data_IF_076648653193
#
_entry.id   IF_076648653193
#
_cell.length_a   1.000
_cell.length_b   1.000
_cell.length_c   1.000
_cell.angle_alpha   90.00
_cell.angle_beta   90.00
_cell.angle_gamma   90.00
#
_symmetry.space_group_name_H-M   'P 1'
#
loop_
_entity.id
_entity.type
_entity.pdbx_description
1 polymer ?
#
# COMPACT_ATOMS: atom_id res chain seq x y z
N UNK A 1 83.82 -53.48 48.89
CA UNK A 1 83.37 -51.61 48.61
C UNK A 1 83.20 -51.46 47.42
N UNK A 2 81.54 -51.42 46.97
CA UNK A 2 80.67 -50.59 47.47
C UNK A 2 80.48 -48.56 47.01
N UNK A 3 80.10 -48.70 46.19
CA UNK A 3 79.22 -47.48 45.54
C UNK A 3 77.97 -48.27 44.82
N UNK A 4 76.72 -47.46 44.79
CA UNK A 4 75.49 -47.66 44.91
C UNK A 4 74.66 -47.35 43.45
N UNK A 5 73.43 -47.95 43.45
CA UNK A 5 72.72 -47.32 41.77
C UNK A 5 71.74 -46.09 41.83
N UNK A 6 72.08 -45.35 41.24
CA UNK A 6 71.27 -44.11 40.83
C UNK A 6 69.78 -44.40 39.79
N UNK A 7 68.58 -44.47 40.50
CA UNK A 7 67.54 -43.89 39.96
C UNK A 7 67.19 -43.87 38.55
N UNK A 8 66.05 -44.72 38.49
CA UNK A 8 65.03 -44.79 37.52
C UNK A 8 64.25 -43.06 37.39
N UNK A 9 63.91 -42.35 37.10
CA UNK A 9 62.74 -41.89 37.08
C UNK A 9 61.67 -41.74 35.57
N UNK A 10 60.59 -41.31 35.92
CA UNK A 10 59.47 -41.18 34.59
C UNK A 10 59.39 -40.69 33.75
N UNK A 11 59.22 -41.47 32.60
CA UNK A 11 59.09 -40.03 31.56
C UNK A 11 56.98 -40.24 31.41
N UNK A 12 56.27 -39.26 31.64
CA UNK A 12 54.75 -39.23 31.31
C UNK A 12 54.66 -39.33 30.10
N UNK A 13 53.15 -40.07 29.68
CA UNK A 13 52.45 -40.35 28.59
C UNK A 13 51.98 -39.12 28.33
N UNK A 14 52.12 -37.95 27.33
CA UNK A 14 51.43 -36.85 27.30
C UNK A 14 50.41 -37.49 26.00
N UNK A 15 49.15 -37.52 26.61
CA UNK A 15 48.21 -37.42 26.02
C UNK A 15 47.15 -36.00 25.84
N UNK A 16 47.57 -35.41 25.02
CA UNK A 16 46.87 -34.18 24.55
C UNK A 16 46.73 -33.97 23.31
N UNK A 17 46.78 -34.45 22.43
CA UNK A 17 46.47 -34.33 20.69
C UNK A 17 45.41 -33.87 20.79
N UNK A 18 45.06 -31.75 20.39
CA UNK A 18 44.24 -31.04 20.40
C UNK A 18 43.55 -31.75 19.28
N UNK A 19 41.93 -32.36 19.34
CA UNK A 19 41.04 -32.94 18.38
C UNK A 19 40.34 -31.37 17.50
N UNK A 20 41.47 -31.02 16.63
CA UNK A 20 41.26 -30.69 15.72
C UNK A 20 40.10 -29.47 15.24
N UNK A 21 40.68 -28.16 15.92
CA UNK A 21 39.69 -27.00 15.30
C UNK A 21 39.07 -26.98 13.95
N UNK A 22 40.05 -27.94 13.50
CA UNK A 22 39.62 -28.15 11.61
C UNK A 22 38.47 -28.75 11.42
N UNK A 23 38.39 -29.58 12.17
CA UNK A 23 36.94 -30.81 12.33
C UNK A 23 35.92 -29.88 12.73
N UNK A 24 35.94 -28.94 13.59
CA UNK A 24 34.83 -28.36 14.45
C UNK A 24 34.32 -27.50 13.14
N UNK A 25 35.36 -26.57 12.66
CA UNK A 25 34.88 -25.70 11.75
C UNK A 25 34.50 -26.21 10.28
N UNK A 26 34.75 -27.42 10.29
CA UNK A 26 34.16 -28.58 8.73
C UNK A 26 32.61 -28.30 9.41
N UNK A 27 32.83 -29.27 10.17
CA UNK A 27 31.59 -29.57 10.89
C UNK A 27 30.06 -28.45 10.84
N UNK A 28 30.78 -27.22 11.61
CA UNK A 28 29.70 -26.25 11.59
C UNK A 28 29.50 -25.97 10.13
N UNK A 29 30.28 -25.25 9.54
CA UNK A 29 30.01 -25.47 8.21
C UNK A 29 29.18 -26.14 7.33
N UNK A 30 28.93 -27.43 7.34
CA UNK A 30 28.52 -28.18 7.09
C UNK A 30 27.01 -28.57 7.52
N UNK A 31 26.61 -28.03 8.74
CA UNK A 31 25.67 -28.26 9.54
C UNK A 31 24.84 -26.99 8.98
N UNK A 32 25.38 -25.65 8.96
CA UNK A 32 25.25 -24.40 8.45
C UNK A 32 24.76 -24.48 6.91
N UNK A 33 25.24 -25.09 6.21
CA UNK A 33 25.02 -25.24 4.67
C UNK A 33 23.97 -26.02 4.94
N UNK A 34 23.30 -27.48 5.52
CA UNK A 34 22.11 -27.60 5.61
C UNK A 34 21.07 -27.59 6.12
N UNK A 35 21.06 -26.74 7.03
CA UNK A 35 20.23 -25.87 7.54
C UNK A 35 19.54 -24.91 6.68
N UNK A 36 20.13 -24.02 5.94
CA UNK A 36 19.62 -22.92 4.97
C UNK A 36 19.14 -23.68 3.80
N UNK A 37 19.84 -24.72 3.08
CA UNK A 37 19.46 -25.51 2.30
C UNK A 37 17.74 -25.83 2.77
N UNK A 38 17.67 -26.74 4.06
CA UNK A 38 16.34 -27.07 4.43
C UNK A 38 15.30 -25.80 4.27
N UNK A 39 15.88 -24.83 5.17
CA UNK A 39 14.92 -23.55 4.97
C UNK A 39 14.22 -23.54 3.96
N UNK A 40 15.20 -22.81 2.90
CA UNK A 40 14.87 -22.83 1.54
C UNK A 40 13.99 -24.00 0.46
N UNK A 41 14.28 -25.21 0.83
CA UNK A 41 13.46 -26.33 0.20
C UNK A 41 11.88 -26.22 1.29
N UNK A 42 11.95 -25.97 1.96
CA UNK A 42 10.65 -25.64 2.90
C UNK A 42 9.69 -24.38 2.71
N UNK A 43 10.17 -23.21 2.27
CA UNK A 43 9.64 -22.11 1.41
C UNK A 43 9.28 -22.39 -0.02
N UNK A 44 10.15 -23.01 -0.50
CA UNK A 44 10.24 -23.10 -1.71
C UNK A 44 8.56 -24.25 -2.50
N UNK A 45 9.08 -25.30 -1.65
CA UNK A 45 7.30 -26.49 -1.46
C UNK A 45 6.36 -25.75 -1.28
N UNK A 46 5.96 -25.06 -0.14
CA UNK A 46 4.88 -24.13 0.34
C UNK A 46 4.50 -22.92 -0.47
N UNK A 47 4.78 -22.32 -1.52
CA UNK A 47 5.38 -21.74 -2.36
C UNK A 47 4.63 -22.48 -3.66
N UNK A 48 4.94 -23.61 -4.01
CA UNK A 48 4.47 -24.62 -4.95
C UNK A 48 3.04 -24.77 -4.73
N UNK A 49 3.28 -25.50 -3.64
CA UNK A 49 1.85 -26.10 -3.00
C UNK A 49 0.19 -24.92 -2.79
N UNK A 50 1.06 -23.96 -2.83
CA UNK A 50 -0.13 -23.01 -2.16
C UNK A 50 -0.39 -22.18 -3.57
N UNK A 51 0.08 -22.08 -5.11
CA UNK A 51 0.16 -21.68 -6.13
C UNK A 51 -0.15 -22.82 -7.65
N UNK A 52 -0.44 -24.06 -6.79
CA UNK A 52 -0.86 -24.95 -7.66
C UNK A 52 -1.85 -24.83 -8.63
N UNK A 53 -2.94 -24.08 -8.39
CA UNK A 53 -4.01 -23.49 -8.94
C UNK A 53 -3.92 -22.76 -10.23
N UNK A 54 -2.61 -22.34 -10.40
CA UNK A 54 -2.07 -21.11 -11.28
C UNK A 54 -0.88 -21.83 -12.78
N UNK A 55 -0.28 -22.55 -11.42
CA UNK A 55 0.74 -23.49 -12.92
C UNK A 55 0.44 -24.99 -13.57
N UNK A 56 -0.52 -25.80 -12.03
CA UNK A 56 -0.61 -26.63 -12.64
C UNK A 56 0.45 -27.74 -12.85
N UNK A 57 1.27 -27.81 -11.98
CA UNK A 57 2.45 -28.57 -11.46
C UNK A 57 2.08 -29.62 -11.04
N UNK A 58 2.63 -31.36 -11.41
CA UNK A 58 2.07 -32.07 -10.69
C UNK A 58 3.31 -32.42 -9.72
N UNK A 59 3.24 -33.63 -9.02
CA UNK A 59 4.17 -33.94 -7.61
C UNK A 59 6.14 -34.54 -8.52
N UNK A 60 6.45 -34.87 -9.71
CA UNK A 60 7.26 -35.12 -10.30
C UNK A 60 8.06 -33.46 -10.32
N UNK A 61 7.68 -32.19 -10.78
CA UNK A 61 7.91 -31.10 -10.38
C UNK A 61 8.34 -30.76 -9.64
N UNK A 62 7.21 -31.02 -8.22
CA UNK A 62 7.49 -30.66 -6.39
C UNK A 62 8.93 -31.17 -6.48
N UNK A 63 9.18 -32.56 -6.66
CA UNK A 63 10.29 -33.65 -5.95
C UNK A 63 11.73 -32.85 -7.04
N UNK A 64 11.84 -32.28 -8.28
CA UNK A 64 12.38 -31.41 -8.76
C UNK A 64 12.63 -30.38 -8.49
N UNK A 65 11.51 -29.46 -7.42
CA UNK A 65 11.94 -28.03 -6.69
C UNK A 65 12.87 -28.13 -5.32
N UNK A 66 12.61 -29.45 -4.86
CA UNK A 66 12.87 -30.18 -3.92
C UNK A 66 13.96 -29.97 -3.74
N UNK A 67 14.70 -30.96 -4.64
CA UNK A 67 16.39 -31.53 -4.92
C UNK A 67 16.98 -29.78 -5.49
N UNK A 68 16.03 -29.32 -6.19
CA UNK A 68 16.85 -28.15 -6.66
C UNK A 68 17.18 -27.36 -5.25
N UNK A 69 16.30 -26.83 -4.52
CA UNK A 69 16.52 -26.31 -3.28
C UNK A 69 17.52 -26.73 -2.53
N UNK A 70 17.77 -27.89 -2.25
CA UNK A 70 19.01 -28.78 -1.27
C UNK A 70 20.34 -28.62 -1.88
N UNK A 71 20.17 -27.96 -3.74
CA UNK A 71 21.66 -28.17 -3.69
C UNK A 71 21.95 -26.69 -4.71
N UNK A 72 20.68 -25.67 -4.41
CA UNK A 72 21.53 -24.37 -5.36
C UNK A 72 22.88 -23.82 -5.10
N UNK A 73 23.26 -24.00 -3.59
CA UNK A 73 24.50 -23.68 -3.10
C UNK A 73 25.43 -24.07 -3.49
N UNK A 74 25.48 -25.50 -3.60
CA UNK A 74 26.71 -26.16 -3.90
C UNK A 74 27.45 -25.30 -5.35
N UNK A 75 28.82 -25.34 -5.11
CA UNK A 75 29.67 -24.60 -5.88
C UNK A 75 29.82 -25.24 -7.70
N UNK A 76 29.62 -24.38 -8.53
CA UNK A 76 29.76 -25.44 -9.54
C UNK A 76 31.22 -25.81 -9.87
N UNK A 77 31.59 -26.95 -10.51
CA UNK A 77 33.08 -27.63 -10.62
C UNK A 77 33.74 -26.86 -11.56
N UNK A 78 35.03 -26.37 -11.21
CA UNK A 78 35.26 -25.11 -11.81
C UNK A 78 35.94 -26.26 -13.28
N UNK A 79 35.76 -24.98 -14.12
CA UNK A 79 35.70 -24.78 -15.69
C UNK A 79 35.16 -24.12 -16.67
N UNK A 80 35.67 -23.78 -17.91
CA UNK A 80 35.14 -22.49 -18.62
C UNK A 80 33.88 -23.06 -19.41
N UNK A 81 33.32 -23.46 -18.74
CA UNK A 81 31.85 -23.26 -19.32
C UNK A 81 30.32 -22.89 -18.81
N UNK A 82 29.18 -22.93 -20.10
CA UNK A 82 27.84 -22.00 -19.61
C UNK A 82 27.57 -23.08 -18.44
N UNK A 83 26.80 -22.03 -17.82
CA UNK A 83 26.11 -22.31 -16.30
C UNK A 83 25.38 -23.92 -16.82
N UNK A 84 24.42 -24.06 -17.44
CA UNK A 84 23.87 -25.02 -17.56
C UNK A 84 24.45 -26.79 -17.90
N UNK A 85 25.95 -26.47 -18.16
CA UNK A 85 26.95 -27.55 -18.68
C UNK A 85 27.32 -28.05 -17.30
N UNK A 86 27.61 -26.90 -16.13
CA UNK A 86 28.33 -26.95 -15.06
C UNK A 86 27.08 -27.85 -14.20
N UNK A 87 25.95 -27.13 -14.53
CA UNK A 87 24.65 -27.81 -13.83
C UNK A 87 24.16 -29.35 -13.91
N UNK A 88 24.47 -29.62 -15.46
CA UNK A 88 24.12 -31.10 -15.82
C UNK A 88 25.50 -32.03 -15.35
N UNK A 89 26.58 -31.19 -15.11
CA UNK A 89 28.01 -31.86 -14.28
C UNK A 89 27.81 -32.48 -13.20
N UNK A 90 27.23 -31.40 -12.33
CA UNK A 90 27.10 -31.32 -10.95
C UNK A 90 25.49 -32.84 -10.47
N UNK A 91 24.58 -32.50 -11.71
CA UNK A 91 23.62 -33.81 -11.05
C UNK A 91 24.17 -35.38 -11.68
N UNK A 92 24.76 -35.43 -12.39
CA UNK A 92 25.35 -36.31 -13.03
C UNK A 92 26.48 -36.90 -11.72
N UNK A 93 26.71 -36.37 -11.32
CA UNK A 93 27.85 -36.52 -10.44
C UNK A 93 27.65 -36.57 -8.84
N UNK A 94 25.91 -36.51 -8.49
CA UNK A 94 25.65 -36.75 -7.46
C UNK A 94 25.16 -38.43 -7.48
N UNK A 95 24.38 -38.86 -6.37
CA UNK A 95 23.50 -40.29 -5.88
C UNK A 95 22.67 -39.56 -5.13
N UNK A 96 21.50 -40.18 -6.41
CA UNK A 96 20.05 -40.38 -5.78
C UNK A 96 19.88 -41.33 -5.07
N UNK A 97 18.48 -40.52 -4.15
CA UNK A 97 17.90 -42.05 -3.06
C UNK A 97 16.78 -42.91 -4.29
N UNK A 98 16.16 -42.29 -5.27
CA UNK A 98 15.52 -42.69 -6.39
C UNK A 98 16.21 -42.45 -7.99
N UNK A 99 16.29 -42.93 -8.38
CA UNK A 99 16.75 -42.71 -9.97
C UNK A 99 15.83 -41.30 -11.01
N UNK A 100 15.88 -40.45 -10.76
CA UNK A 100 15.44 -39.41 -11.61
C UNK A 100 15.77 -39.60 -13.29
N UNK A 101 14.57 -39.31 -13.65
CA UNK A 101 14.07 -39.89 -15.21
C UNK A 101 15.00 -38.33 -16.06
N UNK A 102 15.47 -38.96 -17.09
CA UNK A 102 16.38 -37.69 -18.24
C UNK A 102 15.50 -36.72 -18.10
N UNK A 103 14.30 -36.53 -18.73
CA UNK A 103 13.56 -35.22 -18.33
C UNK A 103 13.79 -34.25 -17.22
N UNK A 104 13.32 -34.61 -16.21
CA UNK A 104 14.04 -34.51 -14.98
C UNK A 104 15.24 -33.86 -14.39
N UNK A 105 16.31 -34.69 -14.80
CA UNK A 105 17.51 -34.42 -14.66
C UNK A 105 17.78 -32.96 -15.44
N UNK A 106 16.92 -32.79 -17.13
CA UNK A 106 16.88 -31.91 -17.39
C UNK A 106 16.64 -30.35 -17.67
N UNK A 107 15.33 -30.39 -16.90
CA UNK A 107 14.97 -29.35 -16.07
C UNK A 107 15.20 -29.01 -14.46
N UNK A 108 15.71 -30.05 -13.17
CA UNK A 108 16.95 -29.85 -12.55
C UNK A 108 17.76 -28.82 -12.82
N UNK A 109 19.17 -29.42 -13.96
CA UNK A 109 19.86 -28.86 -14.47
C UNK A 109 19.63 -27.73 -15.18
N UNK A 110 18.28 -27.03 -15.66
CA UNK A 110 17.69 -26.22 -16.15
C UNK A 110 17.42 -24.92 -14.64
N UNK A 111 16.85 -25.35 -13.82
CA UNK A 111 16.29 -24.22 -12.83
C UNK A 111 17.62 -23.98 -12.11
N UNK A 112 19.06 -24.93 -11.65
CA UNK A 112 20.26 -24.47 -10.99
C UNK A 112 20.68 -23.36 -11.97
N UNK A 113 20.77 -24.05 -13.30
CA UNK A 113 21.54 -23.13 -14.25
C UNK A 113 20.65 -21.55 -14.34
N UNK A 114 19.66 -21.22 -13.99
CA UNK A 114 18.69 -20.40 -13.82
C UNK A 114 19.09 -19.78 -13.07
N UNK A 115 19.38 -19.96 -11.79
CA UNK A 115 19.62 -19.20 -10.17
C UNK A 115 20.82 -18.18 -10.26
N UNK A 116 21.83 -18.30 -11.53
CA UNK A 116 23.20 -17.86 -11.82
C UNK A 116 23.21 -16.79 -12.62
N UNK A 117 22.70 -15.38 -12.51
CA UNK A 117 22.20 -14.34 -13.47
C UNK A 117 21.40 -14.07 -13.90
N UNK A 118 21.39 -13.01 -14.72
CA UNK A 118 20.53 -12.27 -15.69
C UNK A 118 19.62 -13.21 -16.87
N UNK A 119 18.09 -13.64 -16.48
CA UNK A 119 17.59 -14.56 -16.95
C UNK A 119 17.01 -13.69 -18.35
N UNK A 120 17.90 -13.81 -19.66
CA UNK A 120 17.55 -13.35 -20.60
C UNK A 120 17.33 -14.14 -22.03
N UNK A 121 16.52 -13.57 -23.01
CA UNK A 121 16.33 -14.93 -24.16
C UNK A 121 17.16 -15.51 -24.76
N UNK A 122 18.46 -15.15 -24.57
CA UNK A 122 19.69 -16.50 -25.18
C UNK A 122 19.87 -17.36 -23.92
N UNK A 123 19.56 -16.91 -23.23
CA UNK A 123 19.57 -18.30 -21.71
C UNK A 123 18.63 -19.70 -21.98
N UNK A 124 17.32 -18.46 -22.03
CA UNK A 124 16.12 -19.86 -22.61
C UNK A 124 16.16 -20.58 -23.43
N UNK A 125 16.80 -19.84 -24.66
CA UNK A 125 17.17 -20.17 -25.88
C UNK A 125 18.26 -21.44 -25.88
N UNK A 126 19.05 -21.51 -24.95
CA UNK A 126 20.05 -22.46 -24.91
C UNK A 126 19.75 -23.69 -24.02
N UNK A 127 18.21 -23.84 -23.10
CA UNK A 127 17.61 -24.43 -22.59
C UNK A 127 17.36 -25.78 -24.05
N UNK A 128 18.00 -26.79 -23.60
CA UNK A 128 17.78 -28.07 -24.93
C UNK A 128 16.60 -28.84 -24.15
N UNK A 129 15.52 -27.61 -24.19
CA UNK A 129 14.09 -28.37 -23.54
C UNK A 129 12.59 -28.40 -24.73
N UNK A 130 12.13 -28.80 -24.36
CA UNK A 130 10.51 -28.68 -25.39
C UNK A 130 9.87 -27.33 -24.70
N UNK A 131 9.37 -26.98 -25.24
CA UNK A 131 8.54 -25.34 -24.64
C UNK A 131 7.46 -25.66 -23.16
N UNK A 132 7.09 -26.51 -23.18
CA UNK A 132 6.49 -27.67 -22.00
C UNK A 132 7.34 -27.27 -20.97
N UNK A 133 8.54 -27.75 -21.13
CA UNK A 133 9.63 -28.19 -20.24
C UNK A 133 10.39 -26.88 -20.02
N UNK A 134 9.97 -25.97 -20.82
CA UNK A 134 10.94 -24.72 -20.85
C UNK A 134 9.80 -24.29 -19.89
N UNK A 135 8.38 -24.33 -19.76
CA UNK A 135 7.72 -23.40 -19.00
C UNK A 135 8.05 -23.41 -17.37
N UNK A 136 7.63 -25.26 -17.19
CA UNK A 136 8.07 -25.71 -16.19
C UNK A 136 9.23 -25.31 -15.08
N UNK A 137 10.31 -25.12 -15.88
CA UNK A 137 11.92 -24.73 -15.96
C UNK A 137 11.55 -23.55 -14.90
N UNK A 138 11.31 -22.80 -16.11
CA UNK A 138 11.14 -21.28 -15.53
C UNK A 138 10.32 -20.54 -14.78
N UNK A 139 9.00 -21.55 -14.19
CA UNK A 139 8.26 -21.64 -12.83
C UNK A 139 9.11 -22.19 -11.43
N UNK A 140 9.63 -23.38 -11.97
CA UNK A 140 10.37 -23.73 -10.50
C UNK A 140 11.23 -22.96 -10.35
N UNK A 141 12.32 -22.44 -11.28
CA UNK A 141 13.01 -21.34 -11.06
C UNK A 141 12.87 -20.19 -10.61
N UNK A 142 11.28 -19.57 -10.73
CA UNK A 142 11.09 -18.70 -9.92
C UNK A 142 10.83 -18.57 -8.73
N UNK A 143 9.68 -19.74 -8.24
CA UNK A 143 9.54 -20.40 -7.08
C UNK A 143 10.57 -20.12 -6.01
N UNK A 144 11.99 -20.66 -6.58
CA UNK A 144 13.26 -21.04 -5.87
C UNK A 144 13.62 -19.54 -5.74
N UNK A 145 14.05 -18.75 -6.72
CA UNK A 145 14.35 -17.69 -6.73
C UNK A 145 13.32 -16.96 -5.80
N UNK A 146 12.35 -16.94 -5.51
CA UNK A 146 11.14 -15.76 -4.41
C UNK A 146 11.77 -16.65 -3.04
N UNK A 147 11.95 -18.31 -2.77
CA UNK A 147 12.50 -18.69 -1.37
C UNK A 147 13.68 -18.30 -1.14
N UNK A 148 14.59 -18.40 -1.90
CA UNK A 148 15.91 -17.67 -1.73
C UNK A 148 15.79 -16.46 -1.00
N UNK A 149 15.23 -15.76 -1.50
CA UNK A 149 15.12 -14.26 -1.07
C UNK A 149 14.67 -14.10 0.29
N UNK A 150 13.81 -14.90 0.58
CA UNK A 150 12.98 -15.26 1.84
C UNK A 150 13.99 -15.90 3.07
N UNK A 151 15.00 -15.98 2.92
CA UNK A 151 16.19 -16.35 3.91
C UNK A 151 17.54 -16.13 3.21
N UNK A 152 17.37 -14.63 2.64
CA UNK A 152 18.70 -13.14 2.33
C UNK A 152 19.42 -12.99 3.39
N UNK A 153 18.64 -13.17 4.88
CA UNK A 153 19.52 -12.56 5.77
C UNK A 153 20.40 -13.81 6.28
N UNK A 154 19.87 -15.22 5.89
CA UNK A 154 20.90 -16.26 6.39
C UNK A 154 19.95 -16.53 7.92
N UNK A 155 19.08 -16.07 8.48
CA UNK A 155 18.82 -16.34 9.89
C UNK A 155 17.80 -17.80 10.12
N UNK A 156 17.54 -18.15 8.80
CA UNK A 156 16.30 -19.66 8.79
C UNK A 156 14.72 -18.74 9.88
N UNK A 157 14.55 -18.07 10.39
CA UNK A 157 13.91 -17.52 11.25
C UNK A 157 12.63 -17.01 10.51
N UNK A 158 13.03 -16.55 8.76
CA UNK A 158 11.68 -15.46 8.07
C UNK A 158 10.87 -17.01 7.58
N UNK A 159 9.33 -17.15 7.95
CA UNK A 159 8.73 -17.82 7.47
C UNK A 159 7.24 -17.77 6.44
N UNK A 160 6.71 -17.88 5.44
CA UNK A 160 5.06 -18.09 5.20
C UNK A 160 4.40 -17.95 5.85
N UNK A 161 3.63 -17.04 6.22
CA UNK A 161 2.40 -16.88 7.06
C UNK A 161 1.39 -17.49 6.00
N UNK A 162 1.00 -16.80 4.91
CA UNK A 162 0.03 -16.96 4.24
C UNK A 162 0.29 -16.34 2.55
N UNK A 163 -0.38 -17.07 1.78
CA UNK A 163 -0.18 -16.96 0.49
C UNK A 163 -1.74 -16.89 -0.33
N UNK A 164 -1.93 -15.84 -0.55
CA UNK A 164 -3.81 -15.48 -1.35
C UNK A 164 -3.47 -14.69 -2.30
N UNK A 165 -4.24 -15.16 -3.53
CA UNK A 165 -4.65 -14.78 -4.94
C UNK A 165 -5.48 -13.59 -4.15
N UNK A 166 -5.22 -12.11 -4.40
CA UNK A 166 -6.27 -11.12 -4.41
C UNK A 166 -6.38 -10.45 -5.81
N UNK A 167 -7.66 -10.51 -6.44
CA UNK A 167 -7.61 -10.29 -8.03
C UNK A 167 -6.96 -10.55 -8.92
N UNK A 168 -5.43 -9.73 -8.90
CA UNK A 168 -4.44 -10.00 -9.82
C UNK A 168 -3.11 -9.91 -9.24
N UNK A 169 -2.58 -9.66 -7.96
CA UNK A 169 -2.07 -10.12 -7.56
C UNK A 169 -1.43 -11.17 -6.84
N UNK A 170 -0.78 -11.74 -6.91
CA UNK A 170 -0.28 -12.91 -5.64
C UNK A 170 0.78 -12.01 -4.03
N UNK A 171 -0.38 -12.24 -3.09
CA UNK A 171 0.31 -12.06 -1.64
C UNK A 171 1.01 -13.07 -1.23
N UNK A 172 1.93 -12.95 -0.24
CA UNK A 172 2.88 -13.52 0.41
C UNK A 172 2.76 -12.80 1.38
N UNK A 173 2.36 -13.37 2.60
CA UNK A 173 2.73 -12.54 4.16
C UNK A 173 3.90 -13.36 4.79
N UNK A 174 4.92 -12.83 5.09
CA UNK A 174 5.77 -13.18 5.82
C UNK A 174 6.36 -12.57 7.20
N UNK A 175 6.98 -13.57 7.95
CA UNK A 175 7.09 -13.05 9.47
C UNK A 175 8.57 -13.89 9.83
N UNK A 176 8.85 -13.24 10.95
CA UNK A 176 10.18 -13.02 11.72
C UNK A 176 10.73 -11.98 12.02
N UNK A 177 11.94 -12.54 12.56
CA UNK A 177 12.71 -10.97 13.12
C UNK A 177 13.52 -10.47 11.54
N UNK A 178 14.21 -10.89 10.85
CA UNK A 178 14.80 -10.38 9.58
C UNK A 178 13.74 -10.40 8.49
N UNK A 179 12.62 -9.99 8.78
CA UNK A 179 11.10 -10.08 7.51
C UNK A 179 11.98 -8.74 6.47
N UNK A 180 12.83 -7.46 7.13
CA UNK A 180 12.32 -6.24 6.13
C UNK A 180 13.47 -6.51 4.80
N UNK A 181 14.78 -7.68 5.41
CA UNK A 181 15.91 -7.86 4.25
C UNK A 181 15.27 -8.88 3.79
N UNK A 182 14.28 -9.76 3.94
CA UNK A 182 14.67 -10.86 3.57
C UNK A 182 12.69 -10.62 2.47
N UNK A 183 12.14 -9.80 2.52
CA UNK A 183 11.05 -8.97 2.07
C UNK A 183 11.20 -8.55 0.87
N UNK A 184 12.43 -7.53 1.27
CA UNK A 184 12.74 -7.08 -0.28
C UNK A 184 13.32 -7.61 -1.24
N UNK A 185 14.50 -8.61 -0.53
CA UNK A 185 15.44 -9.76 -1.76
C UNK A 185 14.09 -10.72 -2.71
N UNK A 186 13.52 -10.80 -1.45
CA UNK A 186 12.35 -11.91 -2.18
C UNK A 186 11.28 -11.29 -3.12
N UNK A 187 10.78 -9.98 -3.12
CA UNK A 187 10.39 -8.72 -3.81
C UNK A 187 11.24 -8.51 -5.25
N UNK A 188 12.31 -8.50 -4.92
CA UNK A 188 13.32 -8.10 -6.00
C UNK A 188 13.05 -9.60 -7.11
N UNK A 189 13.38 -10.94 -6.54
CA UNK A 189 13.58 -12.20 -6.90
C UNK A 189 12.21 -12.51 -7.60
N UNK A 190 10.85 -12.05 -6.93
CA UNK A 190 9.56 -12.59 -7.50
C UNK A 190 9.42 -11.41 -9.23
N UNK A 191 10.10 -10.43 -9.51
CA UNK A 191 10.35 -10.09 -10.77
C UNK A 191 9.88 -11.28 -11.91
N UNK A 192 10.91 -12.20 -11.73
CA UNK A 192 10.62 -13.67 -12.81
C UNK A 192 9.29 -14.04 -12.95
N UNK A 193 8.59 -14.24 -11.84
CA UNK A 193 7.30 -14.87 -11.84
C UNK A 193 6.51 -14.06 -12.45
N UNK A 194 5.69 -13.17 -12.18
CA UNK A 194 5.46 -11.79 -12.86
C UNK A 194 5.81 -11.93 -14.41
N UNK A 195 7.55 -11.78 -15.25
CA UNK A 195 7.88 -11.33 -16.47
C UNK A 195 7.18 -12.90 -17.35
N UNK A 196 7.10 -14.26 -16.31
CA UNK A 196 6.70 -15.50 -17.15
C UNK A 196 4.96 -15.48 -17.13
N UNK A 197 4.30 -13.84 -16.58
CA UNK A 197 3.02 -14.06 -17.27
C UNK A 197 1.93 -14.87 -16.08
N UNK A 198 2.73 -14.86 -15.05
CA UNK A 198 2.05 -14.72 -13.40
C UNK A 198 1.47 -13.59 -13.08
N UNK A 199 0.46 -13.74 -11.96
CA UNK A 199 0.39 -12.40 -11.38
C UNK A 199 1.20 -11.75 -10.39
N UNK A 200 1.17 -10.76 -10.24
CA UNK A 200 2.23 -9.77 -9.53
C UNK A 200 2.50 -10.22 -8.33
N UNK A 201 3.67 -10.44 -8.21
CA UNK A 201 3.34 -10.57 -6.27
C UNK A 201 3.88 -9.60 -5.52
N UNK A 202 3.27 -9.40 -4.24
CA UNK A 202 3.67 -8.62 -3.34
C UNK A 202 3.90 -9.60 -2.02
N UNK A 203 4.69 -9.30 -1.37
CA UNK A 203 6.13 -9.70 0.04
C UNK A 203 5.53 -8.89 0.90
N UNK A 204 4.71 -8.94 1.67
CA UNK A 204 3.94 -8.54 2.87
C UNK A 204 4.31 -8.61 4.27
N UNK A 205 4.69 -7.78 5.04
CA UNK A 205 4.61 -8.08 6.63
C UNK A 205 3.04 -8.79 6.91
N UNK A 206 2.66 -8.91 7.93
CA UNK A 206 1.58 -9.50 8.67
C UNK A 206 0.35 -8.01 9.57
N UNK A 207 1.30 -6.88 9.47
CA UNK A 207 0.49 -5.79 9.71
C UNK A 207 -0.15 -4.99 8.24
N UNK A 208 1.03 -4.84 7.31
CA UNK A 208 1.24 -4.54 6.26
C UNK A 208 -0.52 -5.25 5.46
N UNK A 209 -0.56 -6.74 5.41
CA UNK A 209 -1.67 -7.29 4.76
C UNK A 209 -2.65 -7.51 5.67
N UNK A 210 -2.62 -7.41 6.47
CA UNK A 210 -4.17 -7.00 7.91
C UNK A 210 -4.25 -5.32 7.12
N UNK A 211 -3.72 -4.49 6.97
CA UNK A 211 -3.67 -3.06 6.85
C UNK A 211 -4.79 -3.26 5.35
N UNK A 212 -4.30 -4.29 4.27
CA UNK A 212 -4.58 -4.30 2.96
C UNK A 212 -6.38 -4.60 3.38
N UNK A 213 -6.65 -5.42 3.69
CA UNK A 213 -7.72 -6.56 4.04
C UNK A 213 -8.92 -5.65 4.74
N UNK A 214 -8.58 -4.38 5.67
CA UNK A 214 -9.07 -3.46 6.36
C UNK A 214 -10.47 -3.15 5.31
N UNK A 215 -11.82 -3.42 5.99
CA UNK A 215 -12.79 -2.93 5.57
C UNK A 215 -12.51 -0.98 5.16
N UNK A 216 -13.30 -0.83 4.19
CA UNK A 216 -13.53 0.61 3.83
C UNK A 216 -14.88 1.38 5.03
N UNK A 217 -14.52 2.57 5.28
CA UNK A 217 -15.96 3.08 6.18
C UNK A 217 -16.87 3.56 5.41
N UNK A 218 -17.86 2.99 6.27
CA UNK A 218 -19.50 3.39 6.35
C UNK A 218 -19.89 4.41 6.48
N UNK A 219 -20.95 4.95 5.53
CA UNK A 219 -21.50 6.39 5.94
C UNK A 219 -21.81 6.45 7.31
N UNK A 220 -21.93 7.32 8.16
CA UNK A 220 -22.09 7.60 9.43
C UNK A 220 -23.36 9.23 9.39
N UNK A 221 -23.86 9.00 10.29
CA UNK A 221 -24.94 10.18 10.82
C UNK A 221 -23.95 11.09 11.31
N UNK A 222 -23.08 11.00 12.23
CA UNK A 222 -22.06 12.48 12.42
C UNK A 222 -20.79 11.72 12.60
N UNK A 223 -19.53 12.96 12.74
CA UNK A 223 -18.67 12.51 12.61
C UNK A 223 -17.53 11.84 13.91
N UNK A 224 -18.94 12.42 15.16
CA UNK A 224 -18.32 11.45 16.09
C UNK A 224 -17.15 12.33 17.13
N UNK A 225 -16.98 13.50 16.54
CA UNK A 225 -15.54 13.91 17.25
C UNK A 225 -15.91 14.48 18.98
N UNK A 226 -15.49 14.26 19.88
CA UNK A 226 -15.72 14.82 21.21
C UNK A 226 -14.25 15.79 21.82
N UNK A 227 -15.00 16.65 22.74
CA UNK A 227 -14.11 17.47 23.86
C UNK A 227 -12.80 16.98 24.04
N UNK A 228 -12.91 16.16 24.60
CA UNK A 228 -11.69 14.92 25.00
C UNK A 228 -10.96 14.41 24.15
N UNK A 229 -10.90 14.18 22.84
CA UNK A 229 -10.61 13.58 21.63
C UNK A 229 -9.20 14.40 21.82
N UNK A 230 -7.85 13.97 21.75
CA UNK A 230 -6.90 14.19 21.44
C UNK A 230 -7.34 14.98 19.55
N UNK A 231 -6.46 16.19 19.36
CA UNK A 231 -6.61 16.98 18.16
C UNK A 231 -6.47 16.04 16.65
N UNK A 232 -5.59 15.49 16.79
CA UNK A 232 -4.90 13.98 15.97
C UNK A 232 -6.01 12.78 15.47
N UNK A 233 -7.07 12.91 17.28
CA UNK A 233 -7.78 11.56 16.69
C UNK A 233 -9.20 12.48 16.63
N UNK A 234 -9.80 13.57 16.86
CA UNK A 234 -10.50 14.35 16.20
C UNK A 234 -10.27 14.36 14.61
N UNK A 235 -9.27 14.98 14.33
CA UNK A 235 -8.71 15.16 12.89
C UNK A 235 -8.89 13.39 11.90
N UNK A 236 -8.82 12.63 12.57
CA UNK A 236 -9.25 11.01 11.90
C UNK A 236 -10.34 10.98 11.55
N UNK A 237 -11.17 11.11 12.83
CA UNK A 237 -12.75 11.50 13.08
C UNK A 237 -13.10 11.75 11.75
N UNK A 238 -12.92 13.29 11.63
CA UNK A 238 -13.15 14.00 10.62
C UNK A 238 -13.24 13.63 9.40
N UNK A 239 -11.79 13.16 9.01
CA UNK A 239 -11.14 12.49 7.83
C UNK A 239 -11.77 11.06 7.25
N UNK A 240 -12.04 10.11 8.28
CA UNK A 240 -12.66 8.93 7.70
C UNK A 240 -14.30 9.02 7.82
N UNK A 241 -14.78 10.22 8.15
CA UNK A 241 -16.66 10.50 7.91
C UNK A 241 -16.31 10.93 6.27
N UNK A 242 -15.76 11.99 5.86
CA UNK A 242 -15.76 12.58 4.84
C UNK A 242 -15.22 11.34 3.40
N UNK A 243 -14.33 10.27 4.09
CA UNK A 243 -13.42 9.49 3.42
C UNK A 243 -15.12 8.50 2.54
N UNK A 244 -15.40 8.11 3.82
CA UNK A 244 -16.60 6.84 3.69
C UNK A 244 -17.75 7.84 2.47
N UNK A 245 -17.91 9.24 3.12
CA UNK A 245 -18.83 10.31 2.26
C UNK A 245 -18.39 10.26 0.84
N UNK A 246 -16.90 10.42 0.41
CA UNK A 246 -16.24 9.95 -0.79
C UNK A 246 -16.63 8.73 -1.71
N UNK A 247 -16.23 7.54 -0.65
CA UNK A 247 -16.53 5.95 -1.49
C UNK A 247 -17.80 5.70 -1.76
N UNK A 248 -18.64 6.45 -0.97
CA UNK A 248 -20.18 5.77 -0.89
C UNK A 248 -20.95 6.65 -2.52
N UNK A 249 -20.08 7.66 -2.73
CA UNK A 249 -20.68 8.41 -4.31
C UNK A 249 -19.76 7.57 -5.10
N UNK A 250 -18.94 6.96 -4.98
CA UNK A 250 -17.67 6.59 -6.44
C UNK A 250 -18.51 5.90 -7.51
N UNK A 251 -19.59 4.49 -6.64
CA UNK A 251 -19.78 3.45 -7.88
C UNK A 251 -21.29 4.30 -8.83
N UNK A 252 -22.03 5.82 -7.86
CA UNK A 252 -22.51 6.52 -8.89
C UNK A 252 -22.44 7.41 -9.51
N UNK A 253 -20.57 7.67 -9.63
CA UNK A 253 -19.92 8.62 -10.48
C UNK A 253 -19.86 7.94 -11.23
N UNK A 254 -19.33 6.38 -11.18
CA UNK A 254 -18.70 5.53 -12.60
C UNK A 254 -20.15 5.43 -13.07
N UNK A 255 -21.03 5.23 -12.75
CA UNK A 255 -21.94 4.58 -13.41
C UNK A 255 -22.68 5.82 -14.12
N UNK A 256 -22.60 6.90 -13.63
CA UNK A 256 -22.96 8.34 -14.07
C UNK A 256 -24.42 8.49 -14.73
N UNK A 257 -25.19 7.65 -14.17
CA UNK A 257 -26.42 7.76 -14.19
C UNK A 257 -27.24 9.15 -13.98
N UNK A 258 -26.73 9.21 -12.69
CA UNK A 258 -27.04 10.87 -11.72
C UNK A 258 -25.81 11.45 -11.81
N UNK A 259 -25.96 12.42 -11.99
CA UNK A 259 -25.03 13.98 -11.84
C UNK A 259 -24.44 14.55 -10.83
N UNK A 260 -25.53 14.09 -9.39
CA UNK A 260 -25.30 14.47 -8.18
C UNK A 260 -24.32 13.94 -7.32
N UNK A 261 -24.59 12.23 -7.74
CA UNK A 261 -23.35 10.87 -7.12
C UNK A 261 -21.63 12.13 -7.46
N UNK A 262 -21.51 12.50 -9.05
CA UNK A 262 -20.35 13.31 -8.94
C UNK A 262 -20.10 14.38 -8.15
N UNK A 263 -21.37 15.38 -7.88
CA UNK A 263 -21.43 16.44 -7.22
C UNK A 263 -21.06 16.22 -5.80
N UNK A 264 -21.73 15.10 -5.60
CA UNK A 264 -21.42 14.84 -3.61
C UNK A 264 -19.92 13.84 -3.79
N UNK A 265 -19.72 13.10 -4.38
CA UNK A 265 -18.16 12.51 -4.32
C UNK A 265 -17.68 13.83 -4.20
N UNK A 266 -17.07 14.78 -5.12
CA UNK A 266 -16.33 16.15 -4.99
C UNK A 266 -16.94 16.93 -3.84
N UNK A 267 -17.46 17.09 -3.33
CA UNK A 267 -18.31 17.63 -2.30
C UNK A 267 -17.40 16.94 -1.27
N UNK A 268 -17.29 16.06 -0.77
CA UNK A 268 -16.89 15.17 0.36
C UNK A 268 -15.24 15.29 0.14
N UNK A 269 -14.67 15.12 -1.64
CA UNK A 269 -13.36 15.28 -1.44
C UNK A 269 -12.75 16.52 -0.82
N UNK A 270 -13.59 17.74 -1.09
CA UNK A 270 -13.29 18.71 -1.08
C UNK A 270 -13.30 19.10 0.69
N UNK A 271 -14.28 18.56 1.14
CA UNK A 271 -14.59 18.80 2.54
C UNK A 271 -12.97 17.69 3.38
N UNK A 272 -13.10 16.40 2.71
CA UNK A 272 -12.03 15.99 3.15
C UNK A 272 -10.46 16.61 2.73
N UNK A 273 -10.41 17.18 2.00
CA UNK A 273 -8.98 18.01 1.98
C UNK A 273 -8.73 19.16 2.56
N UNK A 274 -10.02 20.04 3.15
CA UNK A 274 -10.19 21.20 4.07
C UNK A 274 -9.96 20.48 5.36
N UNK A 275 -10.40 19.20 5.63
CA UNK A 275 -10.06 19.07 7.41
C UNK A 275 -8.48 18.60 7.16
N UNK A 276 -7.82 18.01 6.53
CA UNK A 276 -6.73 18.11 5.95
C UNK A 276 -5.70 19.69 6.26
N UNK A 277 -6.35 20.52 5.68
CA UNK A 277 -5.82 21.45 6.30
C UNK A 277 -6.32 22.57 7.72
N UNK A 278 -7.59 21.88 7.94
CA UNK A 278 -7.14 22.26 9.57
C UNK A 278 -6.50 21.28 11.04
N UNK A 279 -6.42 20.28 10.40
CA UNK A 279 -5.84 19.21 11.49
C UNK A 279 -4.39 19.09 11.16
N UNK A 280 -3.51 19.60 9.91
CA UNK A 280 -2.09 19.42 9.67
C UNK A 280 -1.06 19.22 10.96
N UNK A 281 -1.11 20.41 11.55
CA UNK A 281 -0.45 20.45 12.69
C UNK A 281 -0.57 19.43 13.45
N UNK A 282 -1.57 18.45 14.00
CA UNK A 282 -1.67 17.81 14.47
C UNK A 282 -0.48 15.39 14.10
N UNK A 283 -0.49 16.22 13.15
CA UNK A 283 0.44 15.42 12.19
C UNK A 283 1.59 15.36 11.55
N UNK A 284 2.58 14.56 11.47
CA UNK A 284 3.95 14.38 10.72
C UNK A 284 3.90 14.71 9.27
N UNK A 285 4.61 16.22 8.99
CA UNK A 285 4.21 16.43 7.84
C UNK A 285 4.54 15.26 6.74
N UNK A 286 5.42 14.60 6.37
CA UNK A 286 5.88 13.57 5.54
C UNK A 286 5.13 12.40 5.33
N UNK A 287 4.17 12.17 6.60
CA UNK A 287 3.23 11.35 6.04
C UNK A 287 1.37 12.02 5.67
N UNK A 288 1.35 13.45 5.55
CA UNK A 288 0.15 13.93 5.44
C UNK A 288 0.63 14.13 3.66
N UNK A 289 1.95 14.23 3.51
CA UNK A 289 2.08 14.80 1.97
C UNK A 289 1.31 13.81 1.48
N UNK A 290 1.68 12.58 1.19
CA UNK A 290 1.32 11.33 0.47
C UNK A 290 -0.16 11.25 0.45
N UNK A 291 -0.69 11.25 1.60
CA UNK A 291 -2.55 11.49 1.50
C UNK A 291 -3.27 13.03 0.61
N UNK A 292 -2.52 14.05 1.00
CA UNK A 292 -3.11 15.10 -0.08
C UNK A 292 -2.87 14.94 -1.50
N UNK A 293 -1.63 14.21 -2.07
CA UNK A 293 -1.23 13.97 -3.40
C UNK A 293 -2.12 13.73 -3.99
N UNK A 294 -2.93 12.49 -3.04
CA UNK A 294 -3.86 11.57 -3.64
C UNK A 294 -5.23 12.37 -3.49
N UNK A 295 -5.65 12.75 -2.31
CA UNK A 295 -6.96 13.94 -2.34
C UNK A 295 -6.94 15.14 -3.69
N UNK A 296 -5.39 15.02 -3.67
CA UNK A 296 -5.55 16.47 -4.97
C UNK A 296 -5.83 16.30 -6.40
N UNK A 297 -5.25 15.05 -6.55
CA UNK A 297 -5.58 14.59 -7.98
C UNK A 297 -6.73 13.87 -7.90
N UNK A 298 -7.31 13.48 -7.27
CA UNK A 298 -8.74 13.18 -6.99
C UNK A 298 -9.90 13.96 -7.11
N UNK A 299 -9.53 15.24 -6.31
CA UNK A 299 -10.28 15.78 -6.33
C UNK A 299 -9.88 17.32 -8.29
N UNK A 300 -8.93 17.19 -8.35
CA UNK A 300 -9.12 17.70 -9.82
C UNK A 300 -9.86 16.81 -10.70
N UNK A 301 -9.22 15.57 -10.98
CA UNK A 301 -9.74 14.65 -11.88
C UNK A 301 -11.71 14.74 -11.95
N UNK A 302 -12.36 14.60 -10.81
CA UNK A 302 -13.56 14.96 -10.56
C UNK A 302 -13.76 16.44 -10.72
N UNK A 303 -12.78 17.24 -10.71
CA UNK A 303 -13.41 18.83 -10.90
C UNK A 303 -13.34 19.05 -12.27
N UNK A 304 -12.98 18.62 -13.36
CA UNK A 304 -12.84 18.62 -14.99
C UNK A 304 -14.04 17.84 -15.12
N UNK A 305 -14.71 16.77 -14.78
CA UNK A 305 -16.15 16.61 -15.25
C UNK A 305 -16.96 17.43 -14.42
N UNK A 306 -17.38 17.88 -13.42
CA UNK A 306 -18.10 18.65 -12.80
C UNK A 306 -18.33 20.06 -13.17
N UNK A 307 -17.19 20.58 -13.41
CA UNK A 307 -16.70 22.01 -13.72
C UNK A 307 -17.49 22.04 -15.39
N UNK A 308 -18.03 21.34 -16.58
CA UNK A 308 -18.42 20.90 -17.40
C UNK A 308 -19.82 20.71 -17.50
N UNK A 309 -20.12 20.16 -16.27
CA UNK A 309 -21.64 19.78 -15.76
C UNK A 309 -22.09 21.36 -15.86
N UNK A 310 -21.95 21.74 -14.81
CA UNK A 310 -21.96 23.06 -14.26
C UNK A 310 -21.99 24.32 -15.32
N UNK A 311 -21.46 24.25 -16.01
CA UNK A 311 -21.25 25.00 -17.47
C UNK A 311 -21.93 25.09 -18.28
N UNK A 312 -21.83 23.55 -18.75
CA UNK A 312 -23.55 23.00 -19.71
C UNK A 312 -24.95 23.68 -19.05
N UNK A 313 -25.06 23.14 -18.17
CA UNK A 313 -26.10 23.49 -16.80
C UNK A 313 -26.43 24.59 -17.11
N UNK A 314 -25.79 25.71 -16.96
CA UNK A 314 -25.99 27.34 -17.21
C UNK A 314 -26.16 27.88 -18.39
N UNK A 315 -25.23 27.22 -19.47
CA UNK A 315 -25.48 27.75 -20.69
C UNK A 315 -26.85 27.26 -21.04
N UNK A 316 -27.49 26.01 -20.85
CA UNK A 316 -28.69 25.57 -21.22
C UNK A 316 -29.51 26.65 -20.90
N UNK A 317 -30.06 26.69 -19.49
CA UNK A 317 -30.73 28.00 -18.52
C UNK A 317 -30.38 29.39 -19.40
N UNK A 318 -29.04 29.58 -20.24
CA UNK A 318 -28.93 30.83 -20.73
C UNK A 318 -29.86 30.48 -21.77
N UNK A 319 -29.72 29.73 -22.88
CA UNK A 319 -30.39 29.33 -23.91
C UNK A 319 -31.93 29.23 -24.11
N UNK A 320 -32.50 28.97 -22.50
CA UNK A 320 -33.80 28.46 -22.88
C UNK A 320 -34.60 30.16 -22.31
N UNK A 321 -33.64 31.01 -21.91
CA UNK A 321 -33.97 32.55 -21.57
C UNK A 321 -33.94 33.43 -23.09
N UNK A 322 -33.05 32.74 -24.18
CA UNK A 322 -32.84 33.63 -25.30
C UNK A 322 -34.21 33.51 -26.49
N UNK A 323 -34.59 34.33 -27.16
CA UNK A 323 -35.34 34.41 -28.50
C UNK A 323 -35.04 33.42 -29.09
N UNK A 324 -36.35 32.63 -29.98
CA UNK A 324 -35.75 31.61 -30.41
C UNK A 324 -35.23 31.41 -31.90
N UNK A 325 -34.78 32.36 -32.79
CA UNK A 325 -33.98 32.42 -33.48
C UNK A 325 -32.60 32.85 -33.17
N UNK A 326 -32.13 32.99 -31.95
CA UNK A 326 -31.00 32.96 -31.56
C UNK A 326 -30.49 31.81 -30.63
N UNK A 327 -31.11 30.56 -30.22
CA UNK A 327 -31.13 29.60 -29.67
C UNK A 327 -30.23 28.41 -30.39
N UNK A 328 -29.70 28.60 -31.46
CA UNK A 328 -29.24 27.75 -32.44
C UNK A 328 -27.99 27.95 -32.61
N UNK A 329 -27.38 29.43 -32.13
CA UNK A 329 -26.16 29.89 -32.35
C UNK A 329 -25.50 29.65 -31.26
N UNK A 330 -25.99 28.46 -30.11
CA UNK A 330 -25.13 28.08 -29.11
C UNK A 330 -25.01 26.89 -29.11
N UNK A 331 -25.47 26.14 -30.24
CA UNK A 331 -25.28 24.34 -30.41
C UNK A 331 -23.99 23.88 -30.67
N UNK A 332 -23.46 24.77 -31.61
CA UNK A 332 -22.11 24.30 -31.55
C UNK A 332 -20.60 24.16 -30.30
N UNK A 333 -21.08 25.38 -29.51
CA UNK A 333 -20.50 25.36 -27.76
C UNK A 333 -21.02 23.83 -27.13
N UNK A 334 -22.15 23.56 -27.06
CA UNK A 334 -22.85 22.60 -26.64
C UNK A 334 -22.19 21.16 -27.04
N UNK A 335 -22.16 21.18 -28.34
CA UNK A 335 -21.59 19.90 -28.90
C UNK A 335 -19.75 20.08 -28.53
N UNK A 336 -19.19 21.05 -28.65
CA UNK A 336 -17.61 21.39 -28.56
C UNK A 336 -17.93 20.87 -26.50
N UNK A 337 -18.45 21.54 -25.58
CA UNK A 337 -18.43 21.22 -24.47
C UNK A 337 -18.98 19.47 -23.91
N UNK A 338 -19.56 18.99 -24.82
CA UNK A 338 -20.43 17.76 -24.42
C UNK A 338 -19.41 16.30 -25.07
N UNK A 339 -18.52 17.01 -26.10
CA UNK A 339 -17.39 16.19 -26.15
C UNK A 339 -16.05 15.88 -25.23
N UNK A 340 -16.16 17.00 -24.56
CA UNK A 340 -14.80 18.04 -23.53
C UNK A 340 -15.19 16.76 -22.44
N UNK A 341 -16.29 17.05 -22.31
CA UNK A 341 -17.19 16.72 -21.08
C UNK A 341 -16.80 14.82 -20.88
N UNK A 342 -17.19 13.94 -22.34
CA UNK A 342 -16.70 12.86 -22.56
C UNK A 342 -15.32 12.34 -22.10
N UNK A 343 -14.98 13.12 -22.70
CA UNK A 343 -12.96 13.35 -22.66
C UNK A 343 -12.53 13.14 -21.09
N UNK A 344 -13.40 14.25 -20.63
CA UNK A 344 -12.86 14.28 -19.23
C UNK A 344 -13.35 13.06 -18.07
N UNK A 345 -14.61 12.34 -18.76
CA UNK A 345 -15.10 11.46 -18.21
C UNK A 345 -14.19 9.72 -18.21
N UNK A 346 -13.80 9.82 -19.60
CA UNK A 346 -13.23 8.96 -19.96
C UNK A 346 -11.27 9.08 -19.18
N UNK A 347 -10.91 10.05 -18.99
CA UNK A 347 -9.68 10.18 -18.24
C UNK A 347 -10.06 10.06 -16.63
N UNK A 348 -11.42 10.29 -15.82
CA UNK A 348 -11.94 10.08 -14.81
C UNK A 348 -11.94 8.24 -14.30
N UNK A 349 -12.70 8.00 -15.36
CA UNK A 349 -12.87 6.18 -15.24
C UNK A 349 -11.69 5.78 -15.17
N UNK A 350 -10.52 6.37 -16.03
CA UNK A 350 -9.20 5.59 -16.19
C UNK A 350 -8.70 5.86 -14.93
N UNK A 351 -8.65 7.42 -14.77
CA UNK A 351 -7.75 7.48 -13.05
C UNK A 351 -8.54 6.66 -11.93
N UNK A 352 -10.06 6.41 -11.94
CA UNK A 352 -10.64 5.73 -10.93
C UNK A 352 -10.20 4.17 -10.65
N UNK A 353 -9.94 3.80 -12.18
CA UNK A 353 -9.61 2.07 -12.35
C UNK A 353 -8.23 1.93 -11.91
N UNK A 354 -7.21 3.15 -12.01
CA UNK A 354 -5.58 3.19 -12.02
C UNK A 354 -5.12 2.59 -10.47
N UNK A 355 -4.24 1.85 -10.19
CA UNK A 355 -3.76 1.24 -9.57
C UNK A 355 -2.91 2.36 -8.15
N UNK A 356 -2.74 3.32 -9.26
CA UNK A 356 -2.74 4.96 -8.36
C UNK A 356 -3.77 5.14 -7.16
N UNK A 357 -4.81 5.40 -7.71
CA UNK A 357 -5.74 5.30 -6.89
C UNK A 357 -6.24 4.64 -6.09
N UNK A 358 -5.92 3.36 -6.38
CA UNK A 358 -6.62 2.17 -5.36
C UNK A 358 -5.34 2.05 -4.37
N UNK A 359 -4.17 2.35 -4.57
CA UNK A 359 -3.21 2.06 -3.67
C UNK A 359 -3.30 3.42 -2.89
N UNK A 360 -3.92 4.80 -3.18
CA UNK A 360 -4.64 6.03 -2.66
C UNK A 360 -5.35 5.35 -1.58
N UNK A 361 -6.62 5.23 -1.68
CA UNK A 361 -7.35 4.67 -0.68
C UNK A 361 -7.09 3.41 -0.02
N UNK A 362 -6.44 2.51 -0.41
CA UNK A 362 -5.98 1.88 0.61
C UNK A 362 -5.39 2.26 2.09
N UNK A 363 -3.98 3.01 1.40
CA UNK A 363 -2.86 3.67 2.35
C UNK A 363 -4.16 4.56 3.23
N UNK A 364 -4.44 5.22 2.81
CA UNK A 364 -5.48 6.52 3.25
C UNK A 364 -6.54 5.88 4.40
N UNK A 365 -7.00 4.69 4.10
CA UNK A 365 -7.91 3.83 4.83
C UNK A 365 -7.08 3.65 6.30
N UNK A 366 -5.92 2.96 5.65
CA UNK A 366 -5.20 2.06 7.24
C UNK A 366 -5.26 3.56 7.82
N UNK A 367 -4.62 4.56 7.45
CA UNK A 367 -4.51 5.54 7.93
C UNK A 367 -5.05 6.62 9.41
N UNK A 368 -6.75 6.71 8.35
CA UNK A 368 -7.90 6.99 9.07
C UNK A 368 -8.27 6.03 10.12
N UNK A 369 -8.36 4.75 9.65
CA UNK A 369 -8.47 3.44 10.95
C UNK A 369 -7.43 3.23 12.08
N UNK A 370 -6.08 3.65 12.01
CA UNK A 370 -5.19 3.06 13.27
C UNK A 370 -4.91 4.85 13.79
N UNK A 371 -5.29 4.38 14.95
CA UNK A 371 -5.37 5.53 16.25
C UNK A 371 -3.57 5.42 16.45
N UNK A 372 -3.10 6.45 16.40
CA UNK A 372 -1.84 7.24 16.77
C UNK A 372 -1.03 7.28 15.41
N UNK A 373 -1.44 6.79 14.26
CA UNK A 373 -0.78 6.76 13.10
C UNK A 373 -0.91 8.07 12.85
N UNK A 374 0.57 8.53 12.50
CA UNK A 374 1.28 9.63 11.68
C UNK A 374 1.27 11.02 12.70
N UNK A 375 0.61 10.54 13.98
CA UNK A 375 0.79 11.82 15.40
C UNK A 375 1.93 12.59 15.06
N UNK A 376 2.37 13.63 15.28
CA UNK A 376 3.49 14.63 15.53
C UNK A 376 3.70 14.58 17.16
N UNK A 377 5.09 14.27 17.25
CA UNK A 377 5.31 14.22 18.90
C UNK A 377 5.07 15.27 19.55
N UNK A 378 4.22 15.27 20.77
CA UNK A 378 4.25 16.65 21.35
C UNK A 378 5.06 16.79 22.67
N UNK A 379 6.04 17.81 23.09
CA UNK A 379 6.64 18.15 23.71
C UNK A 379 5.75 17.97 24.98
N UNK A 380 6.09 17.25 26.17
CA UNK A 380 5.59 17.93 27.69
C UNK A 380 6.48 18.95 28.48
N UNK A 381 7.97 19.55 27.55
CA UNK A 381 8.04 20.56 28.58
C UNK A 381 8.75 21.48 26.73
N UNK A 382 8.74 23.08 26.77
CA UNK A 382 7.05 23.31 27.52
C UNK A 382 5.93 22.68 27.04
N UNK A 383 4.88 22.32 28.14
CA UNK A 383 3.36 22.10 27.69
C UNK A 383 3.49 22.57 26.46
N UNK A 384 2.55 21.43 25.36
CA UNK A 384 1.38 21.89 24.38
C UNK A 384 0.05 21.63 24.40
N UNK A 385 -1.11 22.14 23.96
CA UNK A 385 -2.37 21.90 24.11
C UNK A 385 -2.38 20.91 23.63
N UNK A 386 -3.06 20.15 23.63
CA UNK A 386 -3.56 18.64 22.30
C UNK A 386 -4.87 18.10 22.63
N UNK A 387 -5.71 18.50 23.31
CA UNK A 387 -7.27 18.21 23.19
C UNK A 387 -8.33 19.35 22.47
N UNK A 388 -9.12 18.88 21.95
CA UNK A 388 -10.38 19.47 21.08
C UNK A 388 -10.73 20.86 21.41
N UNK A 389 -10.89 20.32 23.02
CA UNK A 389 -10.97 21.38 24.11
C UNK A 389 -10.24 22.61 24.25
N UNK A 390 -8.91 22.32 24.05
CA UNK A 390 -8.21 23.31 24.15
C UNK A 390 -7.68 24.22 23.11
N UNK A 391 -8.24 23.33 21.96
CA UNK A 391 -7.28 23.74 20.59
C UNK A 391 -8.64 24.33 19.88
N UNK A 392 -9.92 24.00 19.90
CA UNK A 392 -10.98 24.18 18.72
C UNK A 392 -11.19 25.66 19.04
N UNK A 393 -11.08 26.31 20.37
CA UNK A 393 -11.81 27.32 20.23
C UNK A 393 -10.77 28.51 19.58
N UNK A 394 -9.66 28.42 19.80
CA UNK A 394 -8.56 29.37 19.80
C UNK A 394 -8.12 29.44 18.06
N UNK A 395 -8.52 28.01 17.42
CA UNK A 395 -8.89 28.10 15.87
C UNK A 395 -10.00 28.46 14.87
N UNK A 396 -11.05 28.35 15.78
CA UNK A 396 -11.95 29.39 14.84
C UNK A 396 -11.99 30.28 15.47
N UNK A 397 -11.64 31.17 16.53
CA UNK A 397 -11.59 32.61 17.10
C UNK A 397 -10.32 33.31 15.58
N UNK A 398 -9.64 32.59 15.62
CA UNK A 398 -8.59 32.95 14.64
C UNK A 398 -8.67 32.78 13.15
N UNK A 399 -9.68 32.14 12.59
CA UNK A 399 -10.35 32.06 11.62
C UNK A 399 -11.75 33.27 11.53
N UNK A 400 -12.07 33.21 12.39
CA UNK A 400 -12.96 34.63 12.48
C UNK A 400 -12.51 35.55 12.12
N UNK A 401 -11.77 36.22 13.20
CA UNK A 401 -10.81 37.09 13.13
C UNK A 401 -9.53 37.52 11.46
N UNK A 402 -9.56 36.55 10.64
CA UNK A 402 -9.15 36.53 9.59
C UNK A 402 -10.50 36.86 8.52
N UNK A 403 -11.41 36.59 8.34
CA UNK A 403 -12.76 36.78 7.99
C UNK A 403 -12.62 37.95 7.98
N UNK A 404 -13.50 38.44 9.16
CA UNK A 404 -13.84 39.80 9.33
C UNK A 404 -12.64 41.08 8.96
N UNK A 405 -11.01 40.76 8.98
CA UNK A 405 -10.56 41.53 8.05
C UNK A 405 -10.91 41.91 7.24
N UNK A 406 -11.35 41.12 6.29
CA UNK A 406 -11.70 41.47 4.97
C UNK A 406 -13.23 42.60 4.83
N UNK A 407 -13.99 42.52 5.91
CA UNK A 407 -15.21 43.24 6.04
C UNK A 407 -14.38 44.85 5.67
N UNK A 408 -13.30 45.26 5.93
CA UNK A 408 -13.00 46.79 5.07
C UNK A 408 -12.75 47.13 3.68
N UNK A 409 -12.22 45.61 3.22
CA UNK A 409 -11.79 45.49 2.28
C UNK A 409 -13.04 45.32 1.08
N UNK A 410 -14.45 44.70 1.64
CA UNK A 410 -15.84 44.27 1.07
C UNK A 410 -16.27 45.30 0.68
N UNK A 411 -16.25 46.49 1.81
CA UNK A 411 -17.13 47.55 1.84
C UNK A 411 -16.72 48.60 0.55
N UNK A 412 -15.27 48.80 0.22
CA UNK A 412 -14.87 49.65 -0.75
C UNK A 412 -15.01 49.14 -2.04
N UNK A 413 -14.89 47.35 -2.38
CA UNK A 413 -15.69 46.90 -3.76
C UNK A 413 -16.90 47.12 -3.69
N UNK A 414 -17.70 47.21 -3.11
CA UNK A 414 -19.25 47.71 -2.79
C UNK A 414 -19.78 49.09 -3.08
N UNK A 415 -18.60 49.92 -2.99
CA UNK A 415 -18.64 51.53 -3.35
C UNK A 415 -17.76 51.88 -4.71
N UNK A 416 -17.54 50.89 -5.23
CA UNK A 416 -16.80 51.59 -6.66
C UNK A 416 -18.21 51.78 -7.86
N UNK A 417 -18.60 52.60 -8.49
CA UNK A 417 -19.56 52.76 -9.65
C UNK A 417 -19.16 52.03 -10.63
N UNK A 418 -18.97 50.61 -11.09
CA UNK A 418 -18.91 50.47 -12.47
C UNK A 418 -19.58 48.71 -12.19
N UNK A 419 -20.23 48.34 -11.31
CA UNK A 419 -20.37 46.78 -11.25
C UNK A 419 -22.26 47.39 -11.79
N UNK A 420 -22.77 46.11 -12.76
CA UNK A 420 -24.46 46.51 -13.32
C UNK A 420 -25.00 46.04 -11.91
N UNK A 421 -25.07 46.57 -11.28
CA UNK A 421 -26.36 46.06 -10.10
C UNK A 421 -27.05 47.08 -9.49
N UNK A 422 -28.14 47.07 -10.68
CA UNK A 422 -29.34 48.33 -10.95
C UNK A 422 -30.39 47.02 -10.83
N UNK A 423 -30.60 46.67 -9.91
CA UNK A 423 -32.73 45.80 -9.39
C UNK A 423 -32.41 45.44 -7.92
N UNK A 424 -32.81 46.13 -7.43
CA UNK A 424 -33.70 46.20 -6.06
C UNK A 424 -33.68 45.23 -5.07
N UNK A 425 -32.38 45.56 -3.94
CA UNK A 425 -32.43 45.24 -2.86
C UNK A 425 -33.50 46.03 -1.79
N UNK A 426 -34.70 46.21 -2.46
CA UNK A 426 -36.02 46.86 -1.23
C UNK A 426 -36.83 45.79 -0.38
N UNK A 427 -36.36 45.38 1.10
CA UNK A 427 -37.50 44.61 1.98
C UNK A 427 -36.57 43.63 2.43
N UNK A 428 -35.75 44.54 3.65
CA UNK A 428 -35.56 43.83 4.64
C UNK A 428 -34.94 44.84 5.75
N UNK A 429 -35.75 45.29 7.03
CA UNK A 429 -35.69 46.49 7.85
C UNK A 429 -35.34 45.74 9.14
N UNK A 430 -34.07 46.00 9.77
CA UNK A 430 -33.60 45.86 11.11
C UNK A 430 -32.37 46.97 11.14
N UNK A 431 -32.40 47.84 11.21
CA UNK A 431 -31.43 48.95 11.74
C UNK A 431 -32.11 49.97 12.80
N UNK A 432 -32.25 49.43 13.88
CA UNK A 432 -32.17 50.30 15.08
C UNK A 432 -31.69 49.44 16.46
N UNK A 433 -30.88 50.26 17.17
CA UNK A 433 -30.65 50.49 18.51
C UNK A 433 -29.81 49.34 19.56
N UNK A 434 -28.81 49.74 19.11
CA UNK A 434 -27.56 49.41 19.86
C UNK A 434 -27.27 50.25 21.03
N UNK A 435 -28.04 50.34 22.46
CA UNK A 435 -27.79 50.69 23.65
C UNK A 435 -28.33 50.07 24.69
N UNK A 436 -28.26 48.88 25.61
CA UNK A 436 -29.47 48.40 26.86
C UNK A 436 -28.21 47.21 27.43
N UNK A 437 -27.80 47.85 28.88
CA UNK A 437 -27.21 46.93 30.01
C UNK A 437 -27.70 45.46 30.10
N UNK A 438 -26.86 44.30 30.41
CA UNK A 438 -27.01 43.15 31.03
C UNK A 438 -28.01 42.84 31.68
N UNK A 439 -29.17 41.51 31.72
CA UNK A 439 -29.76 41.06 32.77
C UNK A 439 -28.99 39.98 33.36
N UNK A 440 -28.64 39.81 34.64
CA UNK A 440 -28.33 38.81 36.00
C UNK A 440 -29.45 37.83 35.08
N UNK A 441 -28.46 36.17 35.60
CA UNK A 441 -28.68 35.02 36.03
C UNK A 441 -30.03 34.73 36.39
N UNK A 442 -30.69 33.78 36.30
CA UNK A 442 -31.27 32.78 36.80
C UNK A 442 -31.83 31.51 35.61
N UNK A 443 -31.92 30.35 35.90
CA UNK A 443 -32.54 28.61 36.03
C UNK A 443 -33.34 28.62 34.83
N UNK A 444 -32.25 28.31 33.79
CA UNK A 444 -33.15 26.73 33.12
C UNK A 444 -33.52 25.31 33.87
N UNK A 445 -34.97 25.36 33.52
CA UNK A 445 -35.43 24.21 34.75
C UNK A 445 -36.04 23.77 33.85
N UNK A 446 -37.14 22.73 33.05
CA UNK A 446 -38.50 21.82 32.45
C UNK A 446 -38.64 22.46 30.91
N UNK A 447 -38.47 21.28 30.59
CA UNK A 447 -39.07 20.76 29.15
C UNK A 447 -38.83 18.79 29.01
N UNK A 448 -39.80 18.48 29.64
CA UNK A 448 -39.69 17.02 29.47
C UNK A 448 -40.30 16.80 28.07
N UNK A 449 -39.86 15.17 27.42
CA UNK A 449 -40.25 14.31 26.59
C UNK A 449 -41.56 13.79 27.14
N UNK A 450 -42.57 13.48 26.21
CA UNK A 450 -43.20 11.78 26.82
C UNK A 450 -42.85 10.99 25.12
N UNK A 451 -42.81 9.90 25.59
CA UNK A 451 -42.92 8.50 24.64
C UNK A 451 -42.97 7.16 25.69
N UNK A 452 -44.15 6.96 25.56
CA UNK A 452 -44.73 5.70 25.96
C UNK A 452 -44.49 4.55 25.48
N UNK A 453 -43.73 3.10 25.91
CA UNK A 453 -43.98 1.91 26.22
C UNK A 453 -45.86 1.73 26.31
N UNK A 454 -45.90 0.76 24.98
CA UNK A 454 -47.19 -0.15 25.38
C UNK A 454 -46.37 -1.30 24.32
#
# INVERSE_FOLDING_TARGET
MTEEPKSMADTPIDSDTPLDETVQVEMESEIEVNTHAEHVRNQATRLFDKTQSLHELGADSRCVLELAALIYNVPFPPGKKKPINAARKLIQAQVYEEPLSSEQQAVLASVLALQHGQINRKAIQRLDLSPIQQREALTLAALLRIAIGLDQSGGQQTFIEQVELARSELWIVISGPDVEVDAAAAQHNARLWSKIGYPDVKILLPAEAKARLMPFPEPQESMGVESGDSFAEAGRKVMRYHFAEMLQNEYGTRLGEDIEALHDMRVATRRLRAAFDVFDTAFERQEMKRHRAGLRTTGQTLGHVRDLDVMIEKAQHYRDNLPEDQRAGLDPLFEYWQSERESARKQMLAFLDSREYQEFKREFNVFVNTPGSGVRPVSDNPPEPRLVSEIAPILVFTRLAAVRAYGAVLVQLAAYPGTVAGRKAAGCPCSSDLSGEPPSRERAAHRLVPGRLG
#
